data_IF_110796510436
#
_entry.id   IF_110796510436
#
_cell.length_a   1.000
_cell.length_b   1.000
_cell.length_c   1.000
_cell.angle_alpha   90.00
_cell.angle_beta   90.00
_cell.angle_gamma   90.00
#
_symmetry.space_group_name_H-M   'P 1'
#
loop_
_entity.id
_entity.type
_entity.pdbx_description
1 polymer ?
#
# COMPACT_ATOMS: atom_id res chain seq x y z
N UNK A 1 -15.61 -17.14 11.23
CA UNK A 1 -16.05 -15.97 11.75
C UNK A 1 -15.04 -15.68 12.60
N UNK A 2 -13.97 -16.76 13.25
CA UNK A 2 -12.79 -16.60 14.51
C UNK A 2 -11.46 -16.28 13.78
N UNK A 3 -11.03 -16.08 12.06
CA UNK A 3 -10.08 -16.18 11.82
C UNK A 3 -9.49 -14.68 11.54
N UNK A 4 -10.55 -12.91 11.65
CA UNK A 4 -9.98 -11.87 11.41
C UNK A 4 -9.24 -11.84 12.70
N UNK A 5 -10.07 -12.49 14.19
CA UNK A 5 -9.52 -11.99 15.57
C UNK A 5 -8.12 -12.23 16.20
N UNK A 6 -7.97 -13.10 15.05
CA UNK A 6 -6.15 -13.42 15.09
C UNK A 6 -5.57 -12.06 15.08
N UNK A 7 -5.98 -10.95 14.46
CA UNK A 7 -5.42 -9.91 14.02
C UNK A 7 -5.99 -8.12 14.66
N UNK A 8 -6.33 -9.18 16.32
CA UNK A 8 -7.02 -7.82 17.10
C UNK A 8 -5.66 -7.20 18.11
N UNK A 9 -5.66 -6.20 17.87
CA UNK A 9 -4.08 -5.82 19.06
C UNK A 9 -5.23 -5.36 20.42
N UNK A 10 -5.03 -6.40 21.13
CA UNK A 10 -6.32 -5.54 22.64
C UNK A 10 -5.10 -5.17 23.33
N UNK A 11 -5.81 -3.62 23.39
CA UNK A 11 -4.22 -2.52 23.99
C UNK A 11 -5.30 -2.11 25.64
N UNK A 12 -6.00 -2.55 25.93
CA UNK A 12 -6.96 -2.02 27.07
C UNK A 12 -6.41 -2.57 28.35
N UNK A 13 -5.93 -3.99 28.36
CA UNK A 13 -4.97 -3.66 29.58
C UNK A 13 -3.43 -3.38 29.81
N UNK A 14 -2.61 -2.92 28.62
CA UNK A 14 -1.64 -2.54 28.25
C UNK A 14 -1.43 -1.01 28.71
N UNK A 15 -0.02 -0.93 28.95
CA UNK A 15 0.87 0.60 30.20
C UNK A 15 0.48 1.02 28.50
N UNK A 16 0.80 2.33 28.75
CA UNK A 16 1.09 4.01 28.13
C UNK A 16 2.71 3.70 27.45
N UNK A 17 2.81 3.35 26.24
CA UNK A 17 3.76 3.75 25.73
C UNK A 17 4.25 2.07 24.68
N UNK A 18 5.45 1.80 23.85
CA UNK A 18 5.52 1.25 23.25
C UNK A 18 5.20 -0.53 23.47
N UNK A 19 4.86 -0.78 22.26
CA UNK A 19 4.14 -2.31 22.54
C UNK A 19 4.23 -2.86 20.63
N UNK A 20 5.09 -4.05 20.96
CA UNK A 20 5.49 -4.90 19.35
C UNK A 20 5.08 -5.58 19.37
N UNK A 21 3.98 -6.21 17.75
CA UNK A 21 3.56 -7.05 17.88
C UNK A 21 3.84 -7.82 16.40
N UNK A 22 3.95 -9.21 15.99
CA UNK A 22 4.18 -9.98 15.10
C UNK A 22 3.10 -10.52 14.50
N UNK A 23 3.06 -10.49 13.20
CA UNK A 23 1.94 -11.46 12.39
C UNK A 23 2.37 -11.95 11.28
N UNK A 24 2.62 -13.31 11.00
CA UNK A 24 2.89 -14.12 9.71
C UNK A 24 1.91 -14.35 8.69
N UNK A 25 2.08 -12.98 7.77
CA UNK A 25 1.02 -13.13 6.77
C UNK A 25 1.58 -13.86 5.44
N UNK A 26 -0.12 -15.19 4.71
CA UNK A 26 0.81 -16.10 4.49
C UNK A 26 -0.56 -16.00 3.32
N UNK A 27 -0.92 -16.99 2.57
CA UNK A 27 -1.92 -17.43 1.89
C UNK A 27 -3.28 -17.56 2.27
N UNK A 28 -3.09 -17.67 3.74
CA UNK A 28 -4.63 -18.05 4.59
C UNK A 28 -5.12 -16.48 4.90
N UNK A 29 -4.28 -15.52 5.38
CA UNK A 29 -4.28 -14.13 5.23
C UNK A 29 -5.05 -13.77 4.46
N UNK A 30 -4.53 -14.03 3.38
CA UNK A 30 -5.56 -13.35 2.22
C UNK A 30 -6.82 -13.79 1.32
N UNK A 31 -6.77 -15.05 1.83
CA UNK A 31 -8.48 -16.08 2.04
C UNK A 31 -9.01 -15.68 3.11
N UNK A 32 -8.85 -14.61 3.95
CA UNK A 32 -10.10 -13.54 4.47
C UNK A 32 -10.80 -13.02 4.12
N UNK A 33 -9.97 -12.22 2.70
CA UNK A 33 -10.93 -11.47 1.79
C UNK A 33 -11.73 -11.52 0.74
N UNK A 34 -12.55 -11.44 0.28
CA UNK A 34 -13.44 -12.42 -0.84
C UNK A 34 -12.15 -11.46 -2.04
N UNK A 35 -11.37 -11.14 -2.67
CA UNK A 35 -10.82 -10.61 -3.52
C UNK A 35 -9.87 -11.92 -4.36
N UNK A 36 -9.61 -11.53 -5.38
CA UNK A 36 -8.45 -12.30 -6.52
C UNK A 36 -7.27 -11.87 -6.12
N UNK A 37 -6.15 -12.18 -5.59
CA UNK A 37 -5.12 -11.49 -5.55
C UNK A 37 -4.10 -11.95 -6.70
N UNK A 38 -3.38 -11.27 -7.32
CA UNK A 38 -2.68 -10.92 -8.62
C UNK A 38 -1.18 -11.70 -8.14
N UNK A 39 -0.52 -11.75 -7.28
CA UNK A 39 0.24 -13.10 -6.47
C UNK A 39 0.06 -14.03 -6.12
N UNK A 40 1.16 -15.15 -6.42
CA UNK A 40 1.24 -16.29 -5.42
C UNK A 40 2.25 -16.31 -4.17
N UNK A 41 2.09 -17.40 -3.50
CA UNK A 41 2.86 -17.86 -2.56
C UNK A 41 3.46 -16.26 -1.16
N UNK A 42 2.52 -15.60 -1.25
CA UNK A 42 3.23 -14.78 -0.14
C UNK A 42 3.70 -15.43 1.29
N UNK A 43 5.18 -14.75 1.49
CA UNK A 43 5.79 -14.99 2.41
C UNK A 43 6.46 -13.18 3.20
N UNK A 44 5.34 -12.98 4.06
CA UNK A 44 5.74 -11.65 4.51
C UNK A 44 5.16 -11.34 6.00
N UNK A 45 5.91 -10.92 6.19
CA UNK A 45 5.74 -10.83 8.34
C UNK A 45 5.47 -9.21 8.24
N UNK A 46 4.15 -8.96 9.15
CA UNK A 46 4.02 -7.39 9.53
C UNK A 46 4.35 -7.24 11.11
N UNK A 47 5.66 -6.32 11.03
CA UNK A 47 6.46 -5.71 12.18
C UNK A 47 4.97 -4.92 12.90
N UNK A 48 4.35 -4.84 13.99
CA UNK A 48 4.24 -3.86 14.32
C UNK A 48 3.96 -2.98 15.49
N UNK A 49 4.39 -1.78 15.71
CA UNK A 49 4.78 -1.00 17.10
C UNK A 49 3.52 0.07 17.16
N UNK A 50 3.28 -0.52 18.21
CA UNK A 50 2.05 0.61 18.99
C UNK A 50 2.96 1.46 20.01
N UNK A 51 2.07 2.64 19.59
CA UNK A 51 2.28 3.63 20.87
C UNK A 51 1.41 3.76 21.73
N UNK A 52 1.12 3.27 22.93
CA UNK A 52 -0.19 3.88 23.35
C UNK A 52 -0.36 5.30 24.01
N UNK A 53 -0.84 5.97 24.06
CA UNK A 53 -0.99 7.59 24.79
C UNK A 53 -2.26 7.42 25.58
N UNK A 54 -2.65 8.55 26.44
CA UNK A 54 -3.99 8.09 27.50
C UNK A 54 -5.76 8.64 26.43
N UNK A 55 -4.93 9.16 25.38
CA UNK A 55 -6.27 9.35 24.19
C UNK A 55 -6.21 9.19 23.07
N UNK A 56 -5.08 8.65 22.51
CA UNK A 56 -4.94 7.67 20.96
C UNK A 56 -3.83 6.95 21.19
N UNK A 57 -3.85 5.89 20.04
CA UNK A 57 -2.94 5.08 20.06
C UNK A 57 -2.31 5.51 18.40
N UNK A 58 -1.03 5.22 18.21
CA UNK A 58 0.18 5.35 17.43
C UNK A 58 0.13 3.80 17.02
N UNK A 59 0.18 3.66 15.23
CA UNK A 59 0.42 2.67 14.95
C UNK A 59 1.63 2.76 13.95
N UNK A 60 2.54 1.78 13.70
CA UNK A 60 3.81 1.74 12.72
C UNK A 60 3.54 0.47 12.56
N UNK A 61 3.41 0.20 11.28
CA UNK A 61 3.09 -1.04 10.41
C UNK A 61 3.97 -1.54 9.79
N UNK A 62 5.01 -2.15 9.57
CA UNK A 62 5.73 -2.55 8.45
C UNK A 62 5.90 -3.82 7.92
N UNK A 63 5.75 -4.06 6.71
CA UNK A 63 5.87 -5.06 6.29
C UNK A 63 6.83 -5.51 5.06
N UNK A 64 7.62 -6.29 5.50
CA UNK A 64 8.65 -7.21 5.04
C UNK A 64 8.53 -8.81 4.37
N UNK A 65 8.78 -8.91 3.52
CA UNK A 65 8.80 -10.06 2.43
C UNK A 65 8.71 -10.36 1.17
N UNK A 66 8.55 -11.18 0.43
CA UNK A 66 8.04 -11.63 -1.31
C UNK A 66 7.10 -12.50 -1.30
N UNK A 67 6.31 -12.16 -2.57
CA UNK A 67 5.35 -12.96 -3.47
C UNK A 67 5.60 -12.80 -4.43
N UNK A 68 5.26 -14.10 -5.12
CA UNK A 68 5.55 -14.53 -6.72
C UNK A 68 4.54 -13.80 -7.21
N UNK A 69 5.00 -12.90 -8.51
CA UNK A 69 4.83 -12.37 -9.74
C UNK A 69 4.57 -13.10 -10.97
N UNK A 70 3.90 -12.70 -11.85
CA UNK A 70 3.71 -13.48 -13.20
C UNK A 70 4.32 -12.17 -13.86
N UNK A 71 5.19 -11.86 -14.40
CA UNK A 71 5.86 -10.84 -15.35
C UNK A 71 4.92 -10.67 -17.28
N UNK A 72 4.35 -9.46 -16.91
CA UNK A 72 3.34 -8.68 -18.09
C UNK A 72 4.33 -8.82 -19.47
N UNK A 73 5.86 -8.98 -19.64
CA UNK A 73 6.55 -9.24 -20.51
C UNK A 73 6.47 -10.54 -20.87
N UNK A 74 7.60 -11.43 -20.26
CA UNK A 74 7.63 -12.96 -20.71
C UNK A 74 6.99 -13.75 -19.99
N UNK A 75 5.71 -13.52 -19.28
CA UNK A 75 4.97 -14.21 -18.91
C UNK A 75 5.44 -15.44 -17.78
N UNK A 76 6.87 -15.21 -17.43
CA UNK A 76 7.28 -16.05 -16.74
C UNK A 76 7.06 -15.30 -14.91
N UNK A 77 7.49 -16.06 -14.09
CA UNK A 77 7.06 -15.46 -12.86
C UNK A 77 8.67 -15.93 -12.03
N UNK A 78 8.32 -14.41 -11.02
CA UNK A 78 9.82 -13.96 -10.40
C UNK A 78 8.99 -13.38 -8.74
N UNK A 79 10.07 -13.36 -8.41
CA UNK A 79 10.24 -12.92 -6.96
C UNK A 79 10.12 -11.77 -7.14
N UNK A 80 8.93 -10.79 -6.14
CA UNK A 80 8.89 -9.18 -6.10
C UNK A 80 9.07 -9.66 -4.36
N UNK A 81 9.97 -8.41 -3.89
CA UNK A 81 10.51 -8.05 -2.64
C UNK A 81 9.19 -7.65 -2.13
N UNK A 82 8.47 -7.28 -0.91
CA UNK A 82 7.73 -6.87 -0.33
C UNK A 82 8.38 -5.77 1.09
N UNK A 83 8.58 -4.29 0.86
CA UNK A 83 8.73 -3.93 1.72
C UNK A 83 8.20 -2.51 1.94
N UNK A 84 6.88 -2.17 2.57
CA UNK A 84 6.64 -0.92 3.18
C UNK A 84 6.06 -0.73 4.37
N UNK A 85 6.12 0.24 4.42
CA UNK A 85 5.97 0.96 6.14
C UNK A 85 4.42 2.09 6.12
N UNK A 86 3.34 1.39 6.98
CA UNK A 86 2.54 3.04 7.06
C UNK A 86 2.42 3.17 8.89
N UNK A 87 1.95 4.86 9.41
CA UNK A 87 1.90 4.85 9.81
C UNK A 87 0.16 5.37 10.11
N UNK A 88 -0.44 4.93 10.98
CA UNK A 88 -2.23 5.15 11.78
C UNK A 88 -2.03 5.53 12.80
N UNK A 89 -3.13 6.75 13.21
CA UNK A 89 -3.27 7.26 14.41
C UNK A 89 -4.36 6.92 14.78
N UNK A 90 -4.52 5.85 15.96
CA UNK A 90 -6.25 5.62 16.18
C UNK A 90 -6.73 6.48 17.47
N UNK A 91 -7.93 7.38 17.29
CA UNK A 91 -8.64 8.37 18.26
C UNK A 91 -9.41 7.83 18.80
N UNK A 92 -10.18 7.89 20.24
CA UNK A 92 -11.00 7.32 20.61
C UNK A 92 -12.35 8.68 20.39
N UNK A 93 -13.48 7.89 20.04
CA UNK A 93 -14.64 8.81 19.61
C UNK A 93 -15.69 7.98 19.86
N UNK A 94 -16.92 8.85 19.67
CA UNK A 94 -18.13 8.06 19.77
C UNK A 94 -18.63 7.12 18.70
N UNK A 95 -18.30 6.78 17.41
CA UNK A 95 -18.65 6.02 16.18
C UNK A 95 -17.31 5.68 15.26
N UNK A 96 -17.12 4.24 14.92
CA UNK A 96 -15.85 4.33 14.04
C UNK A 96 -16.05 5.06 12.49
N UNK A 97 -14.64 5.73 12.27
CA UNK A 97 -14.77 6.71 11.25
C UNK A 97 -13.45 6.52 10.52
N UNK A 98 -12.98 5.96 9.49
CA UNK A 98 -11.64 6.27 8.62
C UNK A 98 -12.20 7.06 7.21
N UNK A 99 -13.01 8.01 7.49
CA UNK A 99 -12.72 9.13 6.47
C UNK A 99 -11.41 9.86 5.91
N UNK A 100 -10.73 10.10 7.21
CA UNK A 100 -9.72 10.89 7.35
C UNK A 100 -8.15 10.09 6.84
N UNK A 101 -7.43 10.38 6.31
CA UNK A 101 -6.12 9.67 5.58
C UNK A 101 -5.60 9.74 6.80
N UNK A 102 -4.92 8.48 7.05
CA UNK A 102 -3.68 8.22 8.08
C UNK A 102 -4.32 8.53 9.70
N UNK A 103 -5.69 8.51 10.01
CA UNK A 103 -6.44 8.43 11.07
C UNK A 103 -7.73 8.10 11.14
N UNK A 104 -7.73 6.75 11.89
CA UNK A 104 -9.06 5.91 12.56
C UNK A 104 -9.59 6.74 13.60
N UNK A 105 -11.12 6.51 13.99
CA UNK A 105 -11.56 7.18 14.82
C UNK A 105 -12.42 5.76 15.10
N UNK A 106 -12.07 5.10 16.83
CA UNK A 106 -13.00 3.77 16.57
C UNK A 106 -13.51 4.26 18.47
N UNK A 107 -14.52 3.78 18.99
CA UNK A 107 -15.60 3.86 19.54
C UNK A 107 -14.71 3.81 20.87
N UNK A 108 -14.89 5.08 21.94
CA UNK A 108 -14.00 4.75 22.89
C UNK A 108 -14.33 3.79 24.08
N UNK A 109 -15.08 2.81 23.73
CA UNK A 109 -15.71 1.50 24.70
C UNK A 109 -15.24 0.29 24.12
N UNK A 110 -14.53 0.19 22.77
CA UNK A 110 -13.43 -0.62 22.40
C UNK A 110 -12.38 -0.95 23.03
N UNK A 111 -11.80 -2.13 23.04
CA UNK A 111 -10.66 -2.49 24.21
C UNK A 111 -9.66 -3.54 23.13
N UNK A 112 -10.03 -3.80 21.72
CA UNK A 112 -8.90 -4.11 20.71
C UNK A 112 -9.16 -3.32 19.63
N UNK A 113 -8.30 -3.23 19.10
CA UNK A 113 -8.28 -2.60 17.21
C UNK A 113 -7.50 -3.75 16.22
N UNK A 114 -8.14 -3.68 15.27
CA UNK A 114 -7.80 -5.02 14.50
C UNK A 114 -7.16 -4.64 13.42
N UNK A 115 -5.95 -4.76 13.04
CA UNK A 115 -5.12 -4.75 12.03
C UNK A 115 -5.28 -5.21 10.35
N UNK A 116 -5.93 -6.02 10.61
CA UNK A 116 -6.21 -6.76 8.85
C UNK A 116 -6.23 -6.04 7.81
N UNK A 117 -7.36 -5.21 7.98
CA UNK A 117 -7.17 -4.27 6.85
C UNK A 117 -6.05 -3.60 6.71
N UNK A 118 -5.43 -2.61 7.43
CA UNK A 118 -4.01 -2.01 7.11
C UNK A 118 -3.52 -2.58 6.65
N UNK A 119 -3.05 -4.48 7.26
CA UNK A 119 -1.95 -4.69 6.65
C UNK A 119 -1.93 -5.11 4.84
N UNK A 120 -3.26 -5.68 4.80
CA UNK A 120 -3.91 -6.25 3.78
C UNK A 120 -3.39 -5.02 2.34
N UNK A 121 -4.02 -3.34 2.75
CA UNK A 121 -4.25 -2.65 2.02
C UNK A 121 -2.33 -2.26 1.76
N UNK A 122 -1.50 -2.49 2.87
CA UNK A 122 -0.31 -2.19 2.91
C UNK A 122 0.32 -2.99 1.83
N UNK A 123 0.11 -4.36 2.01
CA UNK A 123 0.69 -5.29 1.29
C UNK A 123 -0.04 -4.66 -0.57
N UNK A 124 -1.15 -5.03 -0.70
CA UNK A 124 -1.38 -4.99 -2.06
C UNK A 124 -1.19 -3.25 -2.59
N UNK A 125 -1.14 -2.49 -1.83
CA UNK A 125 -0.79 -1.23 -2.73
C UNK A 125 1.36 -1.13 -2.81
N UNK A 126 2.15 -2.50 -2.44
CA UNK A 126 3.17 -2.41 -2.33
C UNK A 126 3.59 -3.17 -4.06
N UNK A 127 2.39 -4.14 -4.51
CA UNK A 127 2.59 -4.40 -5.53
C UNK A 127 2.78 -3.68 -6.66
N UNK A 128 3.08 -3.44 -7.72
CA UNK A 128 3.24 -2.64 -8.53
C UNK A 128 2.15 -2.83 -10.17
N UNK A 129 1.22 -2.09 -10.49
CA UNK A 129 0.45 -2.06 -11.30
C UNK A 129 1.08 -2.62 -12.49
N UNK A 130 2.60 -2.62 -13.11
CA UNK A 130 3.11 -3.15 -13.93
C UNK A 130 4.41 -3.82 -13.38
N UNK A 131 4.07 -5.31 -14.04
CA UNK A 131 5.00 -6.28 -13.02
C UNK A 131 5.73 -6.69 -13.87
N UNK A 132 7.46 -6.61 -14.16
CA UNK A 132 8.32 -6.35 -14.77
C UNK A 132 9.45 -7.04 -14.43
N UNK A 133 9.24 -8.17 -14.64
CA UNK A 133 10.47 -9.31 -13.96
C UNK A 133 12.17 -8.40 -14.36
N UNK A 134 13.16 -8.45 -13.15
CA UNK A 134 14.79 -8.01 -13.30
C UNK A 134 15.36 -8.68 -14.24
N UNK A 135 15.18 -9.86 -14.46
CA UNK A 135 15.86 -11.01 -15.66
C UNK A 135 14.98 -10.92 -16.57
N UNK A 136 14.71 -10.05 -17.65
CA UNK A 136 13.98 -10.02 -18.63
C UNK A 136 15.22 -10.58 -19.87
N UNK A 137 14.80 -11.08 -20.80
CA UNK A 137 15.52 -11.49 -22.11
C UNK A 137 16.22 -10.57 -22.82
N UNK A 138 17.31 -10.53 -23.57
CA UNK A 138 17.88 -9.40 -24.67
C UNK A 138 16.29 -9.51 -25.54
N UNK A 139 15.98 -10.21 -26.25
CA UNK A 139 14.33 -10.36 -26.46
C UNK A 139 12.81 -9.37 -26.22
N UNK A 140 12.84 -10.21 -24.63
CA UNK A 140 11.99 -9.29 -24.12
C UNK A 140 12.62 -7.54 -23.93
N UNK A 141 13.41 -7.78 -23.73
CA UNK A 141 13.76 -6.01 -23.32
C UNK A 141 13.32 -5.28 -24.83
N UNK A 142 13.93 -6.24 -26.43
CA UNK A 142 13.77 -5.76 -27.72
C UNK A 142 11.83 -4.94 -27.66
N UNK A 143 11.22 -6.21 -27.41
CA UNK A 143 9.74 -6.01 -27.38
C UNK A 143 9.38 -4.83 -26.38
N UNK A 144 9.59 -4.44 -25.29
CA UNK A 144 9.57 -3.68 -24.43
C UNK A 144 10.03 -2.41 -25.02
N UNK A 145 11.22 -2.01 -25.40
CA UNK A 145 11.56 -0.62 -26.19
C UNK A 145 10.56 -0.49 -27.48
N UNK A 146 9.88 -1.72 -28.38
CA UNK A 146 8.86 -1.43 -29.72
C UNK A 146 7.76 -0.95 -28.67
N UNK A 147 7.59 -1.20 -27.69
CA UNK A 147 5.73 -0.90 -27.26
C UNK A 147 6.35 0.06 -26.00
N UNK A 148 7.10 0.49 -25.93
CA UNK A 148 7.64 2.00 -24.85
C UNK A 148 6.80 3.35 -25.45
N UNK A 149 5.99 3.97 -24.93
CA UNK A 149 5.64 5.23 -25.72
C UNK A 149 7.01 5.85 -25.57
N UNK A 150 7.41 5.81 -26.93
CA UNK A 150 8.98 6.88 -26.83
C UNK A 150 8.14 8.34 -26.67
N UNK A 151 9.06 8.68 -25.53
CA UNK A 151 9.05 10.24 -25.36
C UNK A 151 9.30 10.89 -26.57
N UNK A 152 7.83 11.38 -26.90
CA UNK A 152 8.04 12.34 -27.94
C UNK A 152 8.90 13.51 -27.24
N UNK A 153 10.10 13.94 -27.70
CA UNK A 153 10.72 14.98 -27.77
C UNK A 153 9.90 15.92 -27.95
N UNK A 154 9.78 16.53 -26.77
CA UNK A 154 8.28 18.31 -27.41
C UNK A 154 9.40 18.86 -28.35
N UNK A 155 9.07 18.46 -29.73
CA UNK A 155 8.88 19.71 -30.75
C UNK A 155 8.62 20.76 -30.55
N UNK A 156 8.61 21.70 -29.87
CA UNK A 156 7.96 23.22 -29.78
C UNK A 156 6.84 22.91 -31.01
N UNK A 157 5.83 22.74 -30.13
CA UNK A 157 4.69 22.81 -30.84
C UNK A 157 4.84 24.15 -31.61
N UNK A 158 5.02 24.86 -32.58
CA UNK A 158 4.14 25.75 -32.73
C UNK A 158 2.39 26.25 -32.24
N UNK A 159 3.05 27.21 -31.08
CA UNK A 159 1.72 27.42 -30.39
C UNK A 159 0.21 28.29 -31.09
N UNK A 160 -0.45 26.79 -31.11
CA UNK A 160 -1.78 27.60 -31.61
C UNK A 160 -2.37 28.97 -31.96
N UNK A 161 -2.44 29.48 -32.87
CA UNK A 161 -2.56 31.28 -32.95
C UNK A 161 -3.34 31.42 -32.55
N UNK A 162 -4.39 30.62 -31.59
CA UNK A 162 -5.65 31.39 -30.69
C UNK A 162 -5.27 31.37 -29.35
N UNK A 163 -4.24 30.55 -28.53
CA UNK A 163 -3.18 30.72 -27.28
C UNK A 163 -2.47 32.24 -27.33
N UNK A 164 -1.99 32.82 -28.34
CA UNK A 164 -0.82 33.81 -28.44
C UNK A 164 -2.25 34.90 -27.85
N UNK A 165 -3.19 35.42 -27.78
CA UNK A 165 -4.11 36.33 -26.98
C UNK A 165 -4.29 36.32 -25.72
N UNK A 166 -3.69 34.96 -25.28
CA UNK A 166 -3.85 34.68 -23.95
C UNK A 166 -2.79 34.85 -23.13
N UNK A 167 -1.71 34.40 -24.01
CA UNK A 167 -0.11 35.09 -23.55
C UNK A 167 0.26 36.58 -23.12
N UNK A 168 -0.67 37.63 -24.22
CA UNK A 168 -1.01 39.13 -23.55
C UNK A 168 -1.12 39.72 -22.94
N UNK A 169 -1.97 38.65 -22.13
CA UNK A 169 -2.89 38.81 -20.73
C UNK A 169 -2.07 38.83 -19.62
N UNK A 170 -1.13 37.95 -19.81
CA UNK A 170 -0.55 37.22 -18.88
C UNK A 170 0.41 38.33 -18.32
N UNK A 171 1.04 38.81 -19.38
CA UNK A 171 2.33 40.32 -19.49
C UNK A 171 1.69 41.24 -18.99
N UNK A 172 0.69 41.54 -18.18
CA UNK A 172 -0.21 42.90 -18.11
C UNK A 172 -0.43 43.09 -16.44
N UNK A 173 0.15 42.01 -15.51
CA UNK A 173 0.15 41.74 -14.22
C UNK A 173 1.13 42.57 -13.31
#
# INVERSE_FOLDING_TARGET
MDKLRNYDIVFSGLKNGKHEFRFEIDKAFFQLFDTEQEFTEPQIVADILMDKHTTFLEFEIKTTGNVNLVCDISNENFDYPIENEIKVLVKFGEEYDDSEEDVITIPSTDHAFNVVQLIYEDVMLSIPMKKVSPNLSEEDLHVLEKFSPKEEVEEEKEVDPRWEALKKLKDKN
#
